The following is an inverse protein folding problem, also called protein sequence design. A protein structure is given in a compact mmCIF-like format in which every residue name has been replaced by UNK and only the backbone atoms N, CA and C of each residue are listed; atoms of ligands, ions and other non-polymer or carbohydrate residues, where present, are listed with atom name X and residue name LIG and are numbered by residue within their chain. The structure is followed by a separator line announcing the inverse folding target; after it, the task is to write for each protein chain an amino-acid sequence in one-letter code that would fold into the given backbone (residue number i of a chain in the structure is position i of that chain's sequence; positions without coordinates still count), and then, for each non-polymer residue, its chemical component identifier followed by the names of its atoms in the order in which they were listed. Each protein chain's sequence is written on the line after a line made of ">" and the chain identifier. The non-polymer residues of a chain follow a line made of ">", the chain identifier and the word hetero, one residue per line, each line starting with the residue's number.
data_IF_271604181253
#
_entry.id   IF_271604181253
#
_cell.length_a   1.000
_cell.length_b   1.000
_cell.length_c   1.000
_cell.angle_alpha   90.00
_cell.angle_beta   90.00
_cell.angle_gamma   90.00
#
_symmetry.space_group_name_H-M   'P 1'
#
loop_
_entity.id
_entity.type
_entity.pdbx_description
1 polymer ?
#
# COMPACT_ATOMS: atom_id res chain seq x y z
N UNK A 1 35.12 11.69 11.07
CA UNK A 1 33.70 11.10 10.55
C UNK A 1 33.79 10.10 11.38
N UNK A 2 32.54 10.30 11.49
CA UNK A 2 31.55 8.88 12.60
C UNK A 2 31.16 7.76 11.22
N UNK A 3 31.59 6.62 11.07
CA UNK A 3 31.13 5.68 10.23
C UNK A 3 29.38 5.43 10.29
N UNK A 4 28.72 5.61 9.61
CA UNK A 4 27.14 5.51 9.93
C UNK A 4 27.13 3.67 9.28
N UNK A 5 26.44 3.35 10.45
CA UNK A 5 26.80 1.62 10.58
C UNK A 5 25.14 1.58 10.06
N UNK A 6 24.52 1.13 8.95
CA UNK A 6 23.33 0.77 8.10
C UNK A 6 23.04 -0.93 8.49
N UNK A 7 22.46 -1.38 8.82
CA UNK A 7 21.86 -2.56 8.75
C UNK A 7 21.34 -3.31 7.80
N UNK A 8 21.88 -4.20 6.68
CA UNK A 8 20.99 -4.78 5.79
C UNK A 8 20.38 -5.48 6.31
N UNK A 9 18.72 -5.28 5.93
CA UNK A 9 17.85 -6.42 6.17
C UNK A 9 17.53 -7.07 5.02
N UNK A 10 16.97 -8.09 4.89
CA UNK A 10 16.14 -8.70 3.26
C UNK A 10 14.99 -8.14 3.45
N UNK A 11 14.86 -7.57 1.71
CA UNK A 11 14.08 -7.51 1.39
C UNK A 11 13.11 -8.05 0.78
N UNK A 12 11.48 -8.04 1.14
CA UNK A 12 10.32 -8.76 0.61
C UNK A 12 9.72 -7.66 -0.10
N UNK A 13 9.14 -8.38 -1.42
CA UNK A 13 7.93 -7.44 -1.70
C UNK A 13 6.73 -8.22 -1.82
N UNK A 14 6.02 -7.63 -1.54
CA UNK A 14 4.53 -8.00 -0.89
C UNK A 14 3.90 -7.47 -2.16
N UNK A 15 3.27 -8.95 -2.83
CA UNK A 15 2.23 -9.07 -3.77
C UNK A 15 0.96 -9.47 -3.51
N UNK A 16 0.10 -8.52 -3.32
CA UNK A 16 -1.31 -8.42 -2.94
C UNK A 16 -2.44 -7.46 -3.70
N UNK A 17 -3.64 -8.15 -3.90
CA UNK A 17 -4.91 -7.35 -4.78
C UNK A 17 -4.61 -5.84 -4.27
N UNK A 18 -4.97 -5.23 -5.51
CA UNK A 18 -4.76 -3.38 -5.30
C UNK A 18 -6.27 -3.42 -6.38
N UNK A 19 -5.96 -3.40 -7.56
CA UNK A 19 -7.62 -3.39 -8.15
C UNK A 19 -8.79 -3.67 -7.60
N UNK A 20 -9.51 -2.77 -6.94
CA UNK A 20 -11.23 -3.29 -6.67
C UNK A 20 -12.06 -4.14 -7.51
N UNK A 21 -13.19 -5.21 -7.74
CA UNK A 21 -14.10 -5.64 -8.27
C UNK A 21 -15.21 -5.16 -8.12
N UNK A 22 -15.29 -4.21 -7.57
CA UNK A 22 -16.78 -4.46 -7.03
C UNK A 22 -17.52 -3.09 -8.44
N UNK A 23 -18.81 -3.35 -8.77
CA UNK A 23 -19.33 -3.04 -9.69
C UNK A 23 -20.14 -1.28 -9.82
N UNK A 24 -20.12 -1.02 -8.61
CA UNK A 24 -20.75 0.25 -7.89
C UNK A 24 -19.52 0.88 -7.53
N UNK A 25 -19.65 2.43 -7.77
CA UNK A 25 -18.46 3.01 -7.08
C UNK A 25 -18.37 2.92 -5.42
N UNK A 26 -19.15 2.82 -4.56
CA UNK A 26 -19.06 2.43 -3.12
C UNK A 26 -18.86 0.75 -2.98
N UNK A 27 -19.04 -0.11 -4.01
CA UNK A 27 -18.34 -0.84 -3.47
C UNK A 27 -16.56 -1.02 -4.16
N UNK A 28 -16.72 -0.70 -4.77
CA UNK A 28 -15.17 0.14 -5.50
C UNK A 28 -14.32 0.42 -4.48
N UNK A 29 -14.91 2.00 -3.64
CA UNK A 29 -14.32 2.14 -3.16
C UNK A 29 -14.20 0.99 -1.49
N UNK A 30 -14.52 0.42 -1.07
CA UNK A 30 -14.60 0.16 -0.15
C UNK A 30 -13.51 -1.59 -0.41
N UNK A 31 -13.56 -2.15 -1.76
CA UNK A 31 -12.69 -2.59 -1.93
C UNK A 31 -11.34 -1.96 -1.91
N UNK A 32 -11.25 -1.05 -2.45
CA UNK A 32 -9.70 -0.45 -2.27
C UNK A 32 -8.87 -0.10 -1.03
N UNK A 33 -10.43 0.38 -0.30
CA UNK A 33 -9.82 0.57 1.37
C UNK A 33 -9.33 -1.20 1.58
N UNK A 34 -9.97 -1.58 1.86
CA UNK A 34 -9.76 -3.51 1.93
C UNK A 34 -8.28 -3.74 1.55
N UNK A 35 -8.49 -3.62 0.41
CA UNK A 35 -6.79 -3.92 -0.14
C UNK A 35 -5.65 -3.28 0.19
N UNK A 36 -5.80 -2.11 0.13
CA UNK A 36 -5.09 -1.11 1.04
C UNK A 36 -4.84 -1.46 2.32
N UNK A 37 -5.57 -1.84 2.93
CA UNK A 37 -5.20 -2.67 4.50
C UNK A 37 -4.83 -3.83 4.58
N UNK A 38 -5.13 -4.84 4.02
CA UNK A 38 -4.76 -5.84 3.52
C UNK A 38 -2.96 -5.78 3.34
N UNK A 39 -2.71 -5.09 2.49
CA UNK A 39 -1.33 -4.38 1.82
C UNK A 39 -0.43 -3.98 3.34
N UNK A 40 -1.19 -3.49 4.27
CA UNK A 40 -0.68 -2.61 5.06
C UNK A 40 -0.12 -3.68 6.57
N UNK A 41 -0.95 -4.53 6.53
CA UNK A 41 -1.10 -5.47 7.69
C UNK A 41 0.37 -6.57 7.34
N UNK A 42 0.46 -6.58 5.70
CA UNK A 42 1.57 -8.06 5.00
C UNK A 42 2.68 -6.93 5.36
N UNK A 43 2.80 -5.60 5.34
CA UNK A 43 4.28 -4.61 5.67
C UNK A 43 4.53 -5.12 6.67
N UNK A 44 3.72 -4.55 7.87
CA UNK A 44 3.59 -4.52 9.12
C UNK A 44 4.10 -5.99 9.73
N UNK A 45 3.71 -7.02 9.22
CA UNK A 45 3.88 -8.52 9.94
C UNK A 45 5.54 -8.69 9.18
N UNK A 46 5.83 -8.30 7.93
CA UNK A 46 6.85 -8.81 7.22
C UNK A 46 8.01 -8.00 8.32
N UNK A 47 7.37 -6.26 8.57
CA UNK A 47 8.46 -5.80 9.62
C UNK A 47 8.98 -6.66 11.13
N UNK A 48 7.76 -7.05 11.57
CA UNK A 48 7.54 -7.97 12.62
C UNK A 48 8.73 -9.19 12.52
N UNK A 49 9.07 -9.60 11.42
CA UNK A 49 9.78 -10.24 11.17
C UNK A 49 11.60 -10.34 10.94
N UNK A 50 11.62 -9.16 10.90
CA UNK A 50 12.94 -8.16 10.26
C UNK A 50 13.27 -7.97 8.84
N UNK A 51 12.45 -8.27 8.22
CA UNK A 51 11.99 -7.95 6.59
C UNK A 51 12.08 -6.45 6.76
N UNK A 52 12.33 -5.95 5.39
CA UNK A 52 11.56 -4.10 4.98
C UNK A 52 10.95 -4.83 3.49
N UNK A 53 9.71 -4.50 3.84
CA UNK A 53 8.56 -4.89 2.87
C UNK A 53 8.90 -3.71 2.16
N UNK A 54 8.35 -3.96 0.73
CA UNK A 54 8.24 -3.11 -0.81
C UNK A 54 6.46 -3.66 -0.93
N UNK A 55 6.17 -2.78 -1.15
CA UNK A 55 4.52 -2.62 -1.53
C UNK A 55 4.27 -1.54 -2.56
N UNK A 56 4.79 -1.85 -4.02
CA UNK A 56 4.71 -0.82 -4.62
C UNK A 56 3.25 0.15 -5.17
N UNK A 57 2.52 -0.97 -5.29
CA UNK A 57 0.93 -0.51 -5.09
C UNK A 57 0.27 0.30 -3.80
N UNK A 58 1.14 0.32 -2.68
CA UNK A 58 0.79 1.18 -1.82
C UNK A 58 1.21 2.60 -2.16
N UNK A 59 2.44 2.51 -2.86
CA UNK A 59 3.12 3.84 -3.09
C UNK A 59 3.17 4.28 -4.15
N UNK A 60 3.33 4.12 -5.38
CA UNK A 60 2.85 4.64 -7.07
C UNK A 60 1.25 5.26 -7.29
N UNK A 61 0.46 4.67 -6.46
CA UNK A 61 -1.06 5.51 -6.66
C UNK A 61 -1.18 6.69 -5.90
N UNK A 62 -0.20 6.90 -5.16
CA UNK A 62 -0.39 7.96 -4.57
C UNK A 62 -0.32 9.27 -4.95
N UNK A 63 0.70 8.96 -6.60
CA UNK A 63 1.16 10.33 -7.30
C UNK A 63 1.39 9.83 -8.68
N UNK A 64 0.82 8.36 -8.94
CA UNK A 64 0.00 7.98 -10.79
C UNK A 64 -1.00 7.71 -10.51
N UNK A 65 -1.67 7.76 -11.32
CA UNK A 65 -3.27 7.71 -11.66
C UNK A 65 -3.22 5.97 -12.39
N UNK A 66 -4.59 5.38 -11.84
CA UNK A 66 -4.38 4.28 -11.88
C UNK A 66 -5.84 4.14 -13.18
N UNK A 67 -6.19 5.48 -13.46
CA UNK A 67 -7.28 5.33 -14.68
C UNK A 67 -6.45 5.78 -15.96
N UNK A 68 -5.32 5.93 -15.71
CA UNK A 68 -4.80 6.60 -17.11
C UNK A 68 -3.52 5.51 -17.31
N UNK A 69 -3.84 4.65 -18.37
CA UNK A 69 -2.87 3.67 -19.12
C UNK A 69 -1.06 3.58 -19.09
N UNK A 70 -0.83 5.02 -18.98
CA UNK A 70 0.71 4.67 -19.22
C UNK A 70 0.96 5.26 -17.95
N UNK A 71 0.30 5.97 -17.51
CA UNK A 71 0.91 6.10 -15.58
C UNK A 71 0.75 4.87 -15.12
N UNK A 72 -0.52 3.83 -14.95
CA UNK A 72 -0.11 2.53 -14.71
C UNK A 72 0.70 1.70 -15.19
N UNK A 73 0.80 1.92 -16.31
CA UNK A 73 2.43 0.70 -16.72
C UNK A 73 3.60 1.46 -16.58
N UNK A 74 3.59 3.00 -16.46
CA UNK A 74 4.54 3.44 -15.48
C UNK A 74 4.71 2.45 -14.13
N UNK A 75 3.70 2.66 -13.51
CA UNK A 75 4.15 2.03 -11.92
C UNK A 75 4.14 1.03 -11.64
N UNK A 76 3.52 -0.24 -12.80
CA UNK A 76 3.71 -1.74 -12.48
C UNK A 76 5.30 -1.66 -13.13
N UNK A 77 5.98 -1.21 -13.90
CA UNK A 77 7.03 -1.48 -14.39
C UNK A 77 8.38 -0.89 -13.52
N UNK A 78 7.68 -0.01 -12.42
CA UNK A 78 9.14 0.52 -11.32
C UNK A 78 8.18 -0.60 -10.12
N UNK A 79 7.27 -1.28 -9.66
CA UNK A 79 6.84 -1.95 -9.21
C UNK A 79 8.37 -3.15 -9.20
N UNK A 80 8.34 -4.02 -10.79
CA UNK A 80 8.83 -4.92 -11.12
C UNK A 80 10.81 -4.73 -11.38
N UNK A 81 11.08 -3.19 -11.06
CA UNK A 81 12.15 -2.87 -11.40
C UNK A 81 12.65 -3.16 -9.23
N UNK A 82 11.71 -2.93 -8.56
CA UNK A 82 11.34 -2.70 -7.01
C UNK A 82 11.98 -4.28 -7.07
N UNK A 83 11.04 -5.27 -7.37
CA UNK A 83 11.13 -7.01 -7.49
C UNK A 83 12.27 -7.36 -7.58
N UNK A 84 13.34 -6.82 -9.01
CA UNK A 84 14.44 -7.08 -8.96
C UNK A 84 15.42 -6.95 -7.53
N UNK A 85 15.34 -6.34 -7.08
CA UNK A 85 16.26 -6.01 -5.32
C UNK A 85 15.49 -6.76 -3.91
N UNK A 86 14.94 -7.50 -4.52
CA UNK A 86 13.94 -7.94 -3.37
C UNK A 86 14.81 -9.66 -2.98
N UNK A 87 14.73 -10.10 -2.13
CA UNK A 87 15.55 -11.26 -1.54
C UNK A 87 14.41 -12.22 -1.93
N UNK A 88 13.10 -12.07 -1.69
CA UNK A 88 11.55 -12.78 -1.78
C UNK A 88 10.28 -12.38 -1.92
N UNK A 89 9.33 -13.06 -2.32
CA UNK A 89 8.03 -12.32 -3.11
C UNK A 89 6.75 -13.15 -2.05
N UNK A 90 6.17 -12.36 -1.25
CA UNK A 90 5.20 -13.02 -0.65
C UNK A 90 3.87 -12.72 -1.27
N UNK A 91 3.26 -13.78 -1.73
CA UNK A 91 1.59 -13.64 -2.12
C UNK A 91 0.71 -13.69 -0.84
N UNK A 92 -0.19 -12.24 -0.74
CA UNK A 92 -0.85 -12.45 0.35
C UNK A 92 -1.67 -12.04 -0.20
N UNK A 93 -2.95 -12.93 0.75
CA UNK A 93 -4.59 -13.29 0.57
C UNK A 93 -4.65 -14.62 -0.16
N UNK A 94 -6.42 -14.49 -0.07
CA UNK A 94 -6.50 -15.59 -1.31
C UNK A 94 -6.87 -16.21 -2.93
N UNK A 95 -6.38 -14.37 -2.97
CA UNK A 95 -7.14 -13.96 -4.48
C UNK A 95 -6.13 -13.88 -4.98
N UNK A 96 -5.82 -14.41 -5.75
CA UNK A 96 -4.41 -13.68 -7.41
C UNK A 96 -5.46 -13.25 -8.33
N UNK A 97 -4.86 -11.72 -8.49
CA UNK A 97 -5.03 -11.09 -9.32
C UNK A 97 -4.16 -11.16 -11.19
N UNK A 98 -4.88 -10.44 -12.05
CA UNK A 98 -3.97 -10.40 -13.06
C UNK A 98 -2.65 -9.82 -13.10
N UNK A 99 -2.45 -8.83 -12.38
CA UNK A 99 -0.95 -7.87 -11.91
C UNK A 99 -0.47 -8.73 -10.58
N UNK A 100 -0.97 -9.74 -9.68
CA UNK A 100 -0.18 -10.30 -8.98
C UNK A 100 0.28 -11.82 -9.78
N UNK A 101 -0.24 -12.50 -10.71
CA UNK A 101 0.12 -13.48 -11.49
C UNK A 101 1.71 -12.97 -12.30
N UNK A 102 1.63 -11.59 -12.82
CA UNK A 102 2.48 -11.25 -13.55
C UNK A 102 3.61 -10.82 -12.34
N UNK A 103 3.50 -10.29 -11.24
CA UNK A 103 4.24 -10.15 -10.37
C UNK A 103 4.94 -11.79 -10.08
N UNK A 104 4.15 -12.70 -9.64
CA UNK A 104 4.76 -14.25 -9.24
C UNK A 104 5.58 -14.86 -10.46
N UNK A 105 5.19 -14.50 -11.89
CA UNK A 105 5.88 -15.20 -13.01
C UNK A 105 7.09 -14.43 -13.13
N UNK A 106 7.09 -12.99 -12.84
CA UNK A 106 8.66 -12.22 -13.05
C UNK A 106 9.67 -12.93 -11.82
N UNK A 107 9.13 -13.08 -10.43
CA UNK A 107 9.92 -13.43 -9.28
C UNK A 107 10.15 -14.90 -9.87
N UNK A 108 9.70 -16.28 -10.61
CA UNK A 108 10.06 -17.39 -10.63
C UNK A 108 10.75 -17.41 -11.65
N UNK A 109 10.73 -16.45 -13.19
CA UNK A 109 11.84 -16.22 -13.83
C UNK A 109 13.34 -15.95 -13.36
N UNK A 110 13.21 -15.06 -12.37
CA UNK A 110 14.23 -14.96 -11.60
C UNK A 110 14.80 -15.29 -10.59
N UNK A 111 14.36 -16.50 -10.20
CA UNK A 111 14.75 -17.16 -9.37
C UNK A 111 14.32 -16.60 -8.06
N UNK A 112 13.93 -15.53 -7.86
CA UNK A 112 13.46 -15.20 -6.43
C UNK A 112 12.06 -15.86 -5.94
N UNK A 113 12.86 -16.41 -4.18
CA UNK A 113 11.39 -17.59 -3.73
C UNK A 113 10.22 -17.18 -3.65
N UNK A 114 9.08 -17.55 -3.96
CA UNK A 114 7.65 -17.31 -3.74
C UNK A 114 7.32 -17.74 -2.65
N UNK A 115 6.52 -16.98 -1.82
CA UNK A 115 6.18 -17.57 -0.50
C UNK A 115 4.32 -17.04 -0.39
N UNK A 116 3.00 -18.44 -0.10
CA UNK A 116 2.26 -17.70 0.17
C UNK A 116 1.78 -17.41 1.86
N UNK A 117 1.15 -16.45 2.28
CA UNK A 117 1.27 -16.43 3.43
C UNK A 117 -0.92 -15.72 3.42
N UNK A 118 -1.35 -16.46 3.72
CA UNK A 118 -2.65 -16.23 4.19
C UNK A 118 -2.66 -15.11 5.24
N UNK A 119 -3.42 -13.90 5.84
CA UNK A 119 -3.48 -13.37 6.76
C UNK A 119 -4.39 -14.16 7.52
N UNK A 120 -4.31 -14.88 8.58
CA UNK A 120 -5.19 -14.92 9.05
C UNK A 120 -5.96 -13.43 9.97
N UNK A 121 -6.67 -13.21 9.37
CA UNK A 121 -7.70 -12.21 9.84
C UNK A 121 -8.83 -12.54 9.96
N UNK A 122 -9.53 -12.34 11.03
CA UNK A 122 -10.28 -11.57 11.94
C UNK A 122 -9.79 -10.33 12.74
N UNK A 123 -9.26 -9.17 12.23
CA UNK A 123 -8.16 -8.64 13.26
C UNK A 123 -9.05 -7.01 13.27
N UNK A 124 -9.93 -7.23 14.21
CA UNK A 124 -10.31 -6.10 15.26
C UNK A 124 -9.14 -5.50 15.63
N UNK A 125 -9.39 -4.09 15.59
CA UNK A 125 -7.98 -3.15 15.98
C UNK A 125 -7.27 -3.35 17.43
N UNK A 126 -7.97 -4.52 18.24
CA UNK A 126 -7.05 -4.42 19.37
C UNK A 126 -5.96 -5.93 18.77
N UNK A 127 -6.65 -6.57 17.90
CA UNK A 127 -5.62 -8.00 17.25
C UNK A 127 -4.44 -7.24 16.92
N UNK A 128 -4.47 -6.28 16.42
CA UNK A 128 -2.95 -5.49 15.71
C UNK A 128 -2.15 -5.10 16.71
N UNK A 129 -2.69 -4.36 18.06
CA UNK A 129 -1.89 -4.07 19.02
C UNK A 129 -1.15 -5.24 19.86
N UNK A 130 -1.96 -6.21 19.99
CA UNK A 130 -1.06 -7.28 20.58
C UNK A 130 -0.73 -8.05 19.83
N UNK A 131 -0.64 -8.07 18.56
CA UNK A 131 -0.02 -8.93 17.18
C UNK A 131 1.21 -8.46 16.78
N UNK A 132 1.34 -6.92 16.80
CA UNK A 132 2.48 -5.75 16.32
C UNK A 132 3.00 -5.18 17.52
N UNK A 133 2.66 -5.15 18.54
CA UNK A 133 2.86 -4.46 19.72
C UNK A 133 2.98 -3.27 19.56
N UNK A 134 2.08 -2.80 18.45
CA UNK A 134 1.87 -1.32 17.58
C UNK A 134 0.75 -1.18 18.55
N UNK A 135 0.67 -0.10 19.13
CA UNK A 135 0.07 1.21 20.18
C UNK A 135 -0.81 1.55 18.47
N UNK A 136 -1.69 1.79 18.29
CA UNK A 136 -2.52 2.45 17.35
C UNK A 136 -2.34 3.84 17.14
N UNK A 137 -1.99 4.60 16.97
CA UNK A 137 -2.02 5.96 17.08
C UNK A 137 -3.73 6.20 17.21
N UNK A 138 -4.24 6.48 18.62
CA UNK A 138 -5.67 6.78 19.04
C UNK A 138 -5.55 8.38 18.07
N UNK A 139 -6.73 7.97 17.02
CA UNK A 139 -7.12 9.28 16.58
C UNK A 139 -7.38 9.95 18.01
N UNK A 140 -6.58 11.43 17.57
CA UNK A 140 -6.21 12.52 18.79
C UNK A 140 -7.56 12.79 19.01
N UNK A 141 -7.86 12.75 19.88
CA UNK A 141 -9.45 12.96 21.16
C UNK A 141 -10.13 14.44 20.70
N UNK A 142 -9.23 15.14 19.92
CA UNK A 142 -9.88 16.39 19.51
C UNK A 142 -10.55 16.02 17.39
N UNK A 143 -10.22 15.34 16.92
CA UNK A 143 -11.07 15.16 15.63
C UNK A 143 -12.35 14.21 15.79
N UNK A 144 -13.50 15.18 16.15
CA UNK A 144 -14.75 14.79 16.11
C UNK A 144 -15.29 14.85 14.34
N UNK A 145 -15.22 13.68 14.15
CA UNK A 145 -15.85 13.06 12.57
C UNK A 145 -16.52 14.42 11.75
N UNK A 146 -17.33 14.67 12.56
CA UNK A 146 -18.37 15.47 12.15
C UNK A 146 -17.97 17.11 11.40
N UNK A 147 -16.56 17.45 11.49
CA UNK A 147 -16.19 18.63 11.21
C UNK A 147 -15.47 18.84 9.62
N UNK A 148 -15.95 17.86 8.92
CA UNK A 148 -15.29 17.94 7.40
C UNK A 148 -16.85 18.17 6.59
N UNK A 149 -17.05 19.27 6.00
CA UNK A 149 -17.94 19.65 5.30
C UNK A 149 -17.25 19.60 3.67
N UNK A 150 -17.62 18.79 2.65
CA UNK A 150 -16.86 18.98 1.47
C UNK A 150 -17.20 19.89 0.81
N UNK A 151 -18.07 20.86 1.12
CA UNK A 151 -18.56 21.95 0.48
C UNK A 151 -17.89 23.30 1.08
N UNK A 152 -17.01 23.48 2.18
CA UNK A 152 -16.86 24.71 2.33
C UNK A 152 -15.92 25.30 1.81
N UNK A 153 -15.04 24.85 0.63
CA UNK A 153 -13.99 25.20 0.03
C UNK A 153 -14.07 25.96 -0.87
N UNK A 154 -15.70 26.69 -1.47
CA UNK A 154 -15.88 27.23 -2.91
C UNK A 154 -15.92 29.08 -2.91
N UNK A 155 -15.45 29.45 -1.30
CA UNK A 155 -15.81 30.95 -1.57
C UNK A 155 -14.35 31.62 -1.72
N UNK A 156 -14.34 31.75 -3.01
CA UNK A 156 -13.62 32.20 -3.89
C UNK A 156 -13.06 33.90 -3.10
N UNK A 157 -12.18 33.99 -2.67
CA UNK A 157 -11.66 35.27 -2.55
C UNK A 157 -10.84 35.91 -3.44
N UNK A 158 -11.30 36.70 -4.67
CA UNK A 158 -11.37 37.56 -5.57
C UNK A 158 -9.89 38.40 -5.54
N UNK A 159 -8.89 37.61 -5.92
CA UNK A 159 -7.93 38.88 -5.98
C UNK A 159 -7.98 39.97 -6.80
N UNK A 160 -8.47 40.98 -6.88
CA UNK A 160 -8.49 42.03 -7.60
C UNK A 160 -6.70 42.55 -7.43
N UNK A 161 -6.45 42.37 -8.93
CA UNK A 161 -5.49 42.94 -9.56
C UNK A 161 -5.70 44.49 -9.66
N UNK A 162 -5.10 45.45 -9.32
CA UNK A 162 -5.00 46.34 -9.60
C UNK A 162 -3.92 46.71 -9.94
N UNK A 163 -3.57 47.20 -11.68
CA UNK A 163 -2.93 47.18 -12.51
C UNK A 163 -2.38 48.79 -12.64
N UNK A 164 -1.10 49.02 -12.30
CA UNK A 164 -0.66 50.46 -12.93
C UNK A 164 0.80 50.38 -13.82
#
# INVERSE_FOLDING_TARGET
>A
MKKVHIQKHRKVFICSPFRPKGATARQKAEDLRHNRQLARLACGYAVSRGYMPLAPHLFFPEFLSEDMPEERERGIQFGMEWLLGCDELWVIGNRITEGMKREIAVAEELGIPVSHHIPCLPMEGRMLDEFFGWKTPRPDPGYEEDDWNPNEDDEEEGLIYDGD
#
